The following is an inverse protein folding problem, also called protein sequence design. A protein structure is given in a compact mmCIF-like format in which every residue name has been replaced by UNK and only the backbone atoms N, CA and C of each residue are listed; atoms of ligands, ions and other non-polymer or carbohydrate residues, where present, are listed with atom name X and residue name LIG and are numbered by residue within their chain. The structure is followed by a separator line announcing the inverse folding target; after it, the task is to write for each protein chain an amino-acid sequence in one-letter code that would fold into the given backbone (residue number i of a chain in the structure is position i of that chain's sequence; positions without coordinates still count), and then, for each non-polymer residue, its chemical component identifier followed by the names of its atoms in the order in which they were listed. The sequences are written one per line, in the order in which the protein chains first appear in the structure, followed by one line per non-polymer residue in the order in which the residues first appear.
data_IF_820917030428
#
_entry.id   IF_820917030428
#
_cell.length_a   1.000
_cell.length_b   1.000
_cell.length_c   1.000
_cell.angle_alpha   90.00
_cell.angle_beta   90.00
_cell.angle_gamma   90.00
#
_symmetry.space_group_name_H-M   'P 1'
#
loop_
_entity.id
_entity.type
_entity.pdbx_description
1 polymer ?
#
# COMPACT_ATOMS: atom_id res chain seq x y z
N UNK A 1 19.06 14.58 -2.38
CA UNK A 1 17.78 15.15 -3.03
C UNK A 1 18.45 16.76 -3.58
N UNK A 2 17.80 16.85 -4.86
CA UNK A 2 17.69 18.04 -5.43
C UNK A 2 16.31 18.08 -5.75
N UNK A 3 15.87 19.53 -5.54
CA UNK A 3 14.73 20.17 -5.99
C UNK A 3 13.43 19.39 -5.58
N UNK A 4 13.06 18.60 -4.28
CA UNK A 4 12.06 18.54 -4.49
C UNK A 4 11.33 17.01 -4.47
N UNK A 5 12.52 16.63 -5.09
CA UNK A 5 12.33 15.29 -6.09
C UNK A 5 12.80 13.61 -4.87
N UNK A 6 12.55 13.04 -4.97
CA UNK A 6 13.02 11.42 -4.41
C UNK A 6 13.66 10.47 -5.71
N UNK A 7 15.02 10.20 -5.52
CA UNK A 7 15.90 9.73 -6.10
C UNK A 7 16.08 8.50 -5.73
N UNK A 8 16.68 7.44 -6.37
CA UNK A 8 17.30 5.96 -5.73
C UNK A 8 18.57 6.54 -5.55
N UNK A 9 19.52 5.81 -5.06
CA UNK A 9 20.83 5.48 -5.03
C UNK A 9 21.66 4.73 -5.90
N UNK A 10 22.65 4.64 -6.35
CA UNK A 10 23.16 3.88 -7.20
C UNK A 10 24.69 3.17 -6.91
N UNK A 11 25.55 4.17 -6.01
CA UNK A 11 26.97 4.05 -5.76
C UNK A 11 26.98 4.30 -4.67
N UNK A 12 27.97 3.40 -4.34
CA UNK A 12 28.45 3.62 -2.83
C UNK A 12 28.48 4.76 -2.07
N UNK A 13 28.99 6.07 -2.89
CA UNK A 13 29.39 7.36 -2.54
C UNK A 13 28.25 8.23 -2.36
N UNK A 14 26.88 7.56 -2.80
CA UNK A 14 25.38 8.36 -2.80
C UNK A 14 25.20 7.99 -1.61
N UNK A 15 25.33 6.13 -1.14
CA UNK A 15 24.58 5.79 -0.31
C UNK A 15 25.28 6.50 1.25
N UNK A 16 26.45 6.55 0.88
CA UNK A 16 27.85 7.01 2.43
C UNK A 16 27.15 8.88 2.85
N UNK A 17 27.04 9.65 1.50
CA UNK A 17 26.80 10.83 1.69
C UNK A 17 25.33 11.11 1.92
N UNK A 18 24.25 10.27 1.71
CA UNK A 18 22.79 10.09 2.14
C UNK A 18 22.86 10.33 3.88
N UNK A 19 22.13 11.69 4.01
CA UNK A 19 22.74 12.25 5.45
C UNK A 19 21.11 12.92 6.00
N UNK A 20 20.28 12.61 5.29
CA UNK A 20 18.92 12.91 6.22
C UNK A 20 18.07 13.07 4.50
N UNK A 21 16.72 12.12 4.52
CA UNK A 21 15.77 12.68 3.61
C UNK A 21 15.90 14.57 3.56
N UNK A 22 15.14 15.21 2.51
CA UNK A 22 14.37 16.33 2.96
C UNK A 22 13.63 16.62 3.79
N UNK A 23 13.21 17.74 4.83
CA UNK A 23 12.16 17.56 5.38
C UNK A 23 10.87 17.52 4.89
N UNK A 24 10.54 16.10 4.78
CA UNK A 24 9.36 16.21 4.16
C UNK A 24 8.06 14.99 5.26
N UNK A 25 6.87 15.63 5.40
CA UNK A 25 5.78 15.87 6.26
C UNK A 25 5.16 13.99 5.87
N UNK A 26 5.21 13.43 6.19
CA UNK A 26 5.29 11.77 5.50
C UNK A 26 3.84 11.35 6.96
N UNK A 27 2.86 10.79 6.63
CA UNK A 27 1.38 10.65 7.70
C UNK A 27 2.20 9.33 8.54
N UNK A 28 1.58 9.52 9.72
CA UNK A 28 1.78 8.27 10.51
C UNK A 28 1.04 6.78 10.35
N UNK A 29 1.65 5.68 10.78
CA UNK A 29 1.20 4.59 10.39
C UNK A 29 -0.24 4.25 10.75
N UNK A 30 -1.06 4.23 10.46
CA UNK A 30 -2.62 3.91 11.10
C UNK A 30 -2.58 2.37 11.74
N UNK A 31 -2.94 2.85 13.28
CA UNK A 31 -3.11 1.70 13.63
C UNK A 31 -4.27 0.68 13.16
N UNK A 32 -4.49 -0.56 12.75
CA UNK A 32 -5.38 -1.23 11.68
C UNK A 32 -4.98 -2.98 12.82
N UNK A 33 -6.29 -3.00 13.05
CA UNK A 33 -6.65 -4.70 13.09
C UNK A 33 -6.55 -5.60 11.99
N UNK A 34 -5.93 -6.58 11.77
CA UNK A 34 -5.79 -7.52 10.87
C UNK A 34 -5.83 -8.82 11.26
N UNK A 35 -6.99 -9.27 12.11
CA UNK A 35 -7.00 -10.33 12.88
C UNK A 35 -6.40 -11.20 13.67
N UNK A 36 -6.13 -11.84 14.23
CA UNK A 36 -5.43 -12.61 15.05
C UNK A 36 -3.65 -12.53 14.74
N UNK A 37 -3.32 -12.32 13.98
CA UNK A 37 -1.73 -12.33 13.32
C UNK A 37 -1.36 -13.29 12.70
N UNK A 38 -2.35 -14.40 12.72
CA UNK A 38 -1.73 -15.49 12.39
C UNK A 38 -2.38 -16.24 10.74
N UNK A 39 -2.69 -15.24 9.97
CA UNK A 39 -3.71 -15.28 9.08
C UNK A 39 -2.10 -15.15 7.84
N UNK A 40 -2.19 -15.78 6.98
CA UNK A 40 -0.96 -15.30 5.54
C UNK A 40 -1.74 -14.06 5.11
N UNK A 41 -0.07 -13.22 4.83
CA UNK A 41 -0.15 -11.99 4.19
C UNK A 41 -0.12 -11.71 3.19
N UNK A 42 -0.55 -10.62 2.83
CA UNK A 42 0.20 -9.95 0.91
C UNK A 42 0.65 -8.75 1.37
N UNK A 43 2.27 -9.45 0.01
CA UNK A 43 2.81 -8.37 0.04
C UNK A 43 2.70 -7.89 -1.47
N UNK A 44 2.52 -6.30 -1.89
CA UNK A 44 2.75 -5.98 -2.74
C UNK A 44 3.86 -5.02 -3.61
N UNK A 45 4.44 -5.98 -4.54
CA UNK A 45 6.08 -5.53 -4.88
C UNK A 45 5.80 -4.95 -6.03
N UNK A 46 5.63 -3.48 -6.40
CA UNK A 46 4.80 -2.79 -7.43
C UNK A 46 5.66 -3.03 -9.03
N UNK A 47 6.56 -3.21 -9.05
CA UNK A 47 7.46 -2.80 -10.24
C UNK A 47 6.66 -2.07 -11.47
N UNK A 48 6.74 -0.82 -11.66
CA UNK A 48 6.06 0.00 -12.72
C UNK A 48 7.53 0.44 -13.63
N UNK A 49 7.39 0.46 -14.99
CA UNK A 49 8.14 1.45 -15.67
C UNK A 49 9.84 1.54 -14.90
N UNK A 50 10.38 1.19 -14.23
CA UNK A 50 11.59 1.47 -13.48
C UNK A 50 11.56 2.80 -12.39
N UNK A 51 10.22 3.11 -11.90
CA UNK A 51 10.02 3.61 -10.69
C UNK A 51 10.51 5.13 -11.47
N UNK A 52 9.82 5.81 -9.79
CA UNK A 52 10.16 7.37 -9.83
C UNK A 52 9.65 8.24 -11.23
N UNK A 53 8.33 7.69 -11.38
CA UNK A 53 7.26 8.83 -12.27
C UNK A 53 7.24 9.61 -11.98
N UNK A 54 5.92 10.32 -11.87
CA UNK A 54 4.98 11.09 -11.30
C UNK A 54 5.23 10.95 -9.81
N UNK A 55 5.08 10.56 -9.32
CA UNK A 55 5.33 9.88 -7.82
C UNK A 55 6.39 10.47 -7.36
N UNK A 56 7.74 10.59 -8.25
CA UNK A 56 8.87 11.50 -7.64
C UNK A 56 9.33 12.65 -7.11
N UNK A 57 7.96 13.15 -6.86
CA UNK A 57 7.79 14.89 -7.00
C UNK A 57 7.71 14.94 -5.76
N UNK A 58 8.09 15.08 -4.50
CA UNK A 58 7.55 14.82 -3.25
C UNK A 58 6.40 16.25 -2.79
N UNK A 59 6.10 16.98 -3.40
CA UNK A 59 4.94 17.80 -3.48
C UNK A 59 3.89 17.81 -4.83
N UNK A 60 4.23 16.63 -5.95
CA UNK A 60 3.27 16.92 -6.45
C UNK A 60 3.47 16.75 -7.81
N UNK A 61 2.52 17.07 -9.10
CA UNK A 61 2.94 17.52 -10.03
C UNK A 61 1.11 18.11 -11.08
N UNK A 62 1.47 18.27 -11.92
CA UNK A 62 0.35 18.94 -12.72
C UNK A 62 -0.25 18.05 -13.61
N UNK A 63 0.10 16.47 -13.47
CA UNK A 63 -0.26 15.30 -14.34
C UNK A 63 -1.48 14.83 -13.28
N UNK A 64 -2.29 14.48 -13.98
CA UNK A 64 -3.65 14.12 -13.51
C UNK A 64 -3.75 12.29 -13.50
N UNK A 65 -2.40 11.58 -14.82
CA UNK A 65 -2.60 10.06 -15.08
C UNK A 65 -1.22 9.67 -14.50
N UNK A 66 -0.83 9.48 -13.31
CA UNK A 66 0.19 9.38 -12.33
C UNK A 66 -0.61 7.72 -11.61
N UNK A 67 0.27 6.64 -11.80
CA UNK A 67 -0.25 5.11 -11.28
C UNK A 67 -0.72 5.54 -10.11
N UNK A 68 -1.55 5.14 -9.53
CA UNK A 68 -1.90 4.89 -7.99
C UNK A 68 -2.81 3.58 -7.68
N UNK A 69 -2.18 3.31 -6.75
CA UNK A 69 -2.86 1.68 -5.81
C UNK A 69 -3.97 2.53 -5.16
N UNK A 70 -5.24 1.84 -4.36
CA UNK A 70 -6.72 2.49 -3.95
C UNK A 70 -7.22 0.95 -3.18
N UNK A 71 -6.58 0.17 -3.46
CA UNK A 71 -6.78 -1.28 -2.72
C UNK A 71 -5.73 -1.68 -1.44
N UNK A 72 -5.74 -0.81 -0.42
CA UNK A 72 -5.09 -1.05 0.44
C UNK A 72 -5.11 -1.99 1.49
N UNK A 73 -6.54 -2.17 2.22
CA UNK A 73 -7.08 -3.19 2.34
C UNK A 73 -6.79 -4.43 2.22
N UNK A 74 -6.90 -4.92 1.14
CA UNK A 74 -5.90 -6.19 0.62
C UNK A 74 -4.70 -6.63 0.95
N UNK A 75 -3.64 -5.49 1.20
CA UNK A 75 -2.19 -6.37 1.30
C UNK A 75 -1.93 -5.39 2.43
N UNK A 76 -0.61 -5.83 3.51
CA UNK A 76 -0.18 -6.03 4.39
C UNK A 76 0.92 -5.17 4.25
N UNK A 77 1.95 -5.26 3.42
CA UNK A 77 2.65 -4.05 3.04
C UNK A 77 3.40 -3.96 1.20
N UNK A 78 3.88 -3.40 1.35
CA UNK A 78 3.80 -2.64 0.03
C UNK A 78 5.55 -2.46 -0.22
N UNK A 79 6.15 -2.60 -1.27
CA UNK A 79 7.45 -2.75 -1.70
C UNK A 79 7.77 -1.91 -2.57
N UNK A 80 7.65 -0.79 -2.47
CA UNK A 80 9.15 0.09 -3.99
C UNK A 80 9.49 -0.10 -4.70
N UNK A 81 9.14 -0.63 -6.31
CA UNK A 81 10.15 -1.60 -6.19
C UNK A 81 10.81 -0.90 -7.72
N UNK A 82 12.46 -0.53 -7.95
CA UNK A 82 13.01 -0.53 -8.88
C UNK A 82 14.16 -0.78 -9.26
N UNK A 83 14.83 -0.90 -10.52
CA UNK A 83 16.01 -1.40 -10.74
C UNK A 83 17.03 -0.94 -10.32
N UNK A 84 17.28 0.00 -8.87
CA UNK A 84 18.49 0.72 -8.36
C UNK A 84 18.78 0.23 -7.24
N UNK A 85 20.09 0.30 -7.06
CA UNK A 85 20.78 0.00 -5.45
C UNK A 85 20.45 -0.33 -4.20
N UNK A 86 19.69 1.24 -4.29
CA UNK A 86 18.92 1.29 -3.15
C UNK A 86 17.52 1.81 -3.94
N UNK A 87 16.30 1.37 -3.42
CA UNK A 87 15.42 2.11 -4.17
C UNK A 87 14.68 3.00 -2.68
N UNK A 88 14.47 4.02 -2.65
CA UNK A 88 13.50 4.71 -1.93
C UNK A 88 12.27 5.31 -2.17
N UNK A 89 11.37 4.43 -1.25
CA UNK A 89 9.99 4.89 -1.61
C UNK A 89 9.49 6.54 -1.79
N UNK A 90 8.99 7.27 -2.65
CA UNK A 90 8.43 8.48 -2.49
C UNK A 90 7.55 8.56 -1.25
N UNK A 91 7.52 9.71 -0.56
CA UNK A 91 6.52 10.73 0.43
C UNK A 91 5.25 10.16 0.17
N UNK A 92 5.09 10.26 -0.68
CA UNK A 92 3.52 10.13 -0.87
C UNK A 92 3.08 8.55 -1.10
N UNK A 93 3.76 7.41 -1.39
CA UNK A 93 3.67 6.13 -1.48
C UNK A 93 3.48 5.94 0.02
N UNK A 94 4.83 6.15 1.14
CA UNK A 94 4.75 6.00 2.20
C UNK A 94 3.56 6.54 3.01
N UNK A 95 2.77 7.49 2.93
CA UNK A 95 1.75 8.48 3.29
C UNK A 95 0.50 7.53 3.09
N UNK A 96 0.78 7.12 1.83
CA UNK A 96 -0.66 6.87 1.28
C UNK A 96 -1.10 5.10 1.60
N UNK A 97 0.16 4.47 2.26
CA UNK A 97 0.50 3.43 2.71
C UNK A 97 0.32 3.50 4.48
N UNK A 98 0.46 4.41 4.68
CA UNK A 98 0.56 4.47 6.28
C UNK A 98 -0.76 5.05 6.67
N UNK A 99 -1.52 5.98 6.26
CA UNK A 99 -3.35 6.47 6.37
C UNK A 99 -3.99 4.82 6.63
N UNK A 100 -3.32 3.86 5.85
CA UNK A 100 -4.48 2.79 5.38
C UNK A 100 -3.87 1.17 6.52
N UNK A 101 -2.81 1.80 7.23
CA UNK A 101 -2.11 0.88 7.69
C UNK A 101 -1.44 -0.05 7.35
N UNK A 102 -0.76 0.32 6.16
CA UNK A 102 0.41 -1.04 5.36
C UNK A 102 1.53 -0.02 5.37
N UNK A 103 2.70 -1.31 5.75
CA UNK A 103 3.59 -0.85 5.55
C UNK A 103 4.33 -0.94 4.79
N UNK A 104 5.76 0.62 4.06
CA UNK A 104 5.79 0.52 3.06
C UNK A 104 7.53 0.76 3.07
N UNK A 105 7.87 -0.49 2.03
CA UNK A 105 9.51 -0.77 2.48
C UNK A 105 10.17 -0.23 1.16
N UNK A 106 11.54 -0.02 1.28
CA UNK A 106 12.56 0.09 -0.01
C UNK A 106 12.83 -1.44 -0.17
N UNK A 107 13.64 -1.19 -1.18
CA UNK A 107 14.65 -2.09 -2.00
C UNK A 107 16.11 -1.92 -1.94
N UNK A 108 16.51 -2.93 -1.26
CA UNK A 108 17.90 -3.06 -1.45
C UNK A 108 18.84 -4.24 -2.42
N UNK A 109 19.46 -3.22 -3.19
CA UNK A 109 19.78 -4.74 -4.59
C UNK A 109 20.95 -4.92 -4.16
N UNK A 110 20.99 -6.56 -3.44
CA UNK A 110 22.19 -7.44 -2.89
C UNK A 110 23.54 -7.33 -4.50
N UNK A 111 22.80 -7.81 -5.34
CA UNK A 111 23.32 -8.49 -6.41
C UNK A 111 24.15 -7.99 -7.82
N UNK A 112 24.25 -7.02 -7.12
CA UNK A 112 25.86 -6.15 -8.33
C UNK A 112 27.08 -6.01 -7.93
N UNK A 113 27.58 -6.25 -9.02
CA UNK A 113 29.47 -6.17 -9.21
C UNK A 113 29.84 -5.00 -8.20
N UNK A 114 28.54 -3.93 -7.94
CA UNK A 114 28.89 -2.70 -6.93
C UNK A 114 28.62 -3.27 -5.37
N UNK A 115 27.30 -3.90 -5.83
CA UNK A 115 26.69 -4.41 -4.28
C UNK A 115 27.53 -5.07 -3.49
N UNK A 116 28.51 -6.13 -3.90
CA UNK A 116 29.65 -6.98 -3.44
C UNK A 116 30.59 -6.07 -3.15
N UNK A 117 31.15 -4.82 -4.18
CA UNK A 117 32.29 -4.29 -3.98
C UNK A 117 31.85 -3.31 -2.77
N UNK A 118 30.55 -2.90 -2.74
CA UNK A 118 30.12 -2.12 -1.63
C UNK A 118 30.29 -3.05 -0.37
N UNK A 119 29.83 -4.12 0.11
CA UNK A 119 29.78 -4.90 0.81
C UNK A 119 31.13 -5.33 1.34
N UNK A 120 31.99 -5.58 0.21
CA UNK A 120 33.73 -5.92 0.87
C UNK A 120 34.39 -4.54 1.33
N UNK A 121 34.03 -3.62 1.04
CA UNK A 121 34.79 -2.32 1.55
C UNK A 121 34.30 -1.67 2.92
N UNK A 122 32.97 -2.11 3.23
CA UNK A 122 32.05 -1.55 4.40
C UNK A 122 31.70 -2.16 5.30
N UNK A 123 32.15 -3.59 5.56
CA UNK A 123 31.92 -4.69 6.50
C UNK A 123 32.62 -4.36 7.76
N UNK A 124 33.75 -3.56 7.61
CA UNK A 124 35.23 -3.48 8.61
C UNK A 124 35.04 -1.68 9.58
N UNK A 125 33.62 -0.82 8.83
CA UNK A 125 33.93 0.36 9.44
C UNK A 125 32.84 0.64 10.54
N UNK A 126 31.37 -0.30 10.58
CA UNK A 126 29.65 -0.42 11.47
C UNK A 126 29.73 0.74 11.42
N UNK A 127 29.21 1.48 10.14
CA UNK A 127 29.08 2.81 10.50
C UNK A 127 27.50 3.09 10.74
N UNK A 128 27.15 3.74 11.57
CA UNK A 128 25.76 4.21 11.65
C UNK A 128 24.77 5.00 11.01
N UNK A 129 25.70 5.37 9.33
CA UNK A 129 24.68 5.72 8.42
C UNK A 129 23.86 5.15 7.64
N UNK A 130 24.70 3.78 7.19
CA UNK A 130 23.76 3.00 6.29
C UNK A 130 22.98 2.47 7.24
N UNK A 131 22.75 2.14 8.46
CA UNK A 131 21.55 2.06 9.50
C UNK A 131 20.29 3.51 9.74
N UNK A 132 21.15 3.72 9.89
CA UNK A 132 20.18 5.57 9.75
C UNK A 132 19.19 5.68 8.56
N UNK A 133 19.38 4.56 7.48
CA UNK A 133 18.58 4.94 6.09
C UNK A 133 16.96 4.02 6.69
N UNK A 134 16.16 5.14 7.16
CA UNK A 134 14.59 5.21 7.52
C UNK A 134 14.46 4.18 8.41
N UNK A 135 14.54 3.78 9.30
CA UNK A 135 13.43 3.79 10.59
C UNK A 135 12.27 3.09 9.84
N UNK A 136 11.23 3.99 9.10
CA UNK A 136 10.20 2.67 8.50
C UNK A 136 10.58 1.83 7.29
N UNK A 137 11.71 1.39 6.81
CA UNK A 137 11.44 1.29 5.40
C UNK A 137 12.45 0.04 4.97
N UNK A 138 12.78 -1.22 5.22
CA UNK A 138 13.43 -2.01 4.71
C UNK A 138 13.01 -3.54 3.81
N UNK A 139 13.26 -3.91 3.07
CA UNK A 139 13.06 -5.22 2.26
C UNK A 139 13.88 -5.26 1.81
N UNK A 140 14.91 -6.73 1.92
CA UNK A 140 16.24 -6.99 1.22
C UNK A 140 15.87 -7.60 0.24
N UNK A 141 14.98 -6.99 -0.72
CA UNK A 141 15.12 -8.11 -2.23
C UNK A 141 16.44 -8.25 -2.93
N UNK A 142 16.81 -9.30 -2.94
CA UNK A 142 17.83 -9.64 -4.01
C UNK A 142 17.45 -10.01 -5.00
N UNK A 143 17.44 -8.96 -6.43
CA UNK A 143 16.68 -8.82 -7.46
C UNK A 143 16.94 -9.82 -8.43
N UNK A 144 16.08 -9.70 -9.48
CA UNK A 144 16.66 -10.98 -10.54
C UNK A 144 17.63 -11.20 -11.19
N UNK A 145 18.17 -9.37 -11.08
CA UNK A 145 19.73 -9.45 -11.81
C UNK A 145 20.55 -9.96 -11.76
N UNK A 146 20.65 -10.80 -10.74
CA UNK A 146 21.91 -11.52 -10.19
C UNK A 146 22.11 -12.36 -11.40
N UNK A 147 22.96 -12.06 -11.89
CA UNK A 147 23.74 -13.14 -13.16
C UNK A 147 23.62 -14.76 -12.16
N UNK A 148 23.42 -15.74 -12.90
CA UNK A 148 23.49 -17.05 -12.77
C UNK A 148 25.21 -17.27 -12.39
N UNK A 149 25.86 -16.35 -12.70
CA UNK A 149 27.90 -16.20 -12.55
C UNK A 149 27.96 -15.77 -11.22
N UNK A 150 27.28 -15.16 -10.62
CA UNK A 150 27.34 -14.60 -9.61
C UNK A 150 27.73 -15.39 -7.90
N UNK A 151 28.90 -15.49 -7.94
CA UNK A 151 29.29 -16.36 -6.83
C UNK A 151 29.41 -15.17 -5.50
N UNK A 152 28.68 -15.35 -4.43
CA UNK A 152 29.62 -14.53 -2.93
C UNK A 152 29.57 -15.37 -1.99
N UNK A 153 30.57 -16.60 -2.20
CA UNK A 153 30.98 -17.79 -0.96
C UNK A 153 31.57 -16.74 -0.16
N UNK A 154 32.65 -15.85 -0.52
CA UNK A 154 33.47 -15.49 0.76
C UNK A 154 32.81 -14.21 1.80
N UNK A 155 31.66 -13.85 0.51
CA UNK A 155 30.86 -12.69 1.89
C UNK A 155 29.36 -13.38 2.28
N UNK A 156 29.20 -14.41 2.33
CA UNK A 156 28.04 -15.40 3.10
C UNK A 156 28.12 -15.11 4.56
N UNK A 157 29.09 -15.16 5.08
CA UNK A 157 29.11 -14.45 7.30
C UNK A 157 29.37 -13.88 7.35
N UNK A 158 29.64 -12.78 6.59
CA UNK A 158 29.04 -11.02 6.74
C UNK A 158 27.54 -10.82 6.45
N UNK A 159 27.46 -11.50 5.31
CA UNK A 159 25.90 -11.04 4.35
C UNK A 159 24.88 -11.77 5.56
N UNK A 160 25.17 -12.51 5.88
CA UNK A 160 24.08 -12.85 7.68
C UNK A 160 24.21 -12.37 8.79
N UNK A 161 25.63 -11.95 9.00
CA UNK A 161 25.79 -10.41 10.00
C UNK A 161 25.06 -9.13 9.29
N UNK A 162 25.49 -8.51 8.38
CA UNK A 162 24.53 -7.76 8.19
C UNK A 162 23.08 -7.58 8.07
N UNK A 163 22.78 -9.01 7.58
CA UNK A 163 21.00 -9.35 7.66
C UNK A 163 20.37 -8.71 9.39
N UNK A 164 21.49 -9.45 10.06
CA UNK A 164 21.29 -9.64 11.25
C UNK A 164 20.76 -8.39 11.58
N UNK A 165 22.10 -7.60 11.43
CA UNK A 165 22.31 -6.36 12.38
C UNK A 165 21.16 -5.27 11.72
N UNK A 166 21.01 -5.50 10.38
CA UNK A 166 19.89 -4.14 9.98
C UNK A 166 18.52 -4.97 10.69
N UNK A 167 18.30 -5.96 10.65
CA UNK A 167 17.20 -6.23 11.33
C UNK A 167 17.13 -5.87 13.10
N UNK A 168 17.96 -6.16 13.55
CA UNK A 168 18.06 -5.45 14.99
C UNK A 168 18.35 -4.03 15.15
N UNK A 169 18.95 -3.31 14.11
CA UNK A 169 19.01 -1.85 14.46
C UNK A 169 17.61 -1.19 13.70
N UNK A 170 17.11 -1.80 12.46
CA UNK A 170 15.88 -1.44 12.00
C UNK A 170 14.78 -1.41 13.61
N UNK A 171 14.65 -2.80 14.22
CA UNK A 171 13.38 -2.96 15.19
C UNK A 171 13.69 -2.08 16.20
N UNK A 172 14.80 -1.80 16.89
CA UNK A 172 15.53 -0.82 17.66
C UNK A 172 15.04 0.59 17.37
N UNK A 173 15.69 1.07 15.89
CA UNK A 173 14.96 2.94 15.44
C UNK A 173 13.67 2.92 15.13
N UNK A 174 12.94 1.70 14.43
CA UNK A 174 11.18 1.52 14.62
C UNK A 174 10.52 0.30 14.83
N UNK A 175 9.54 0.23 16.29
CA UNK A 175 9.29 -0.75 16.79
C UNK A 175 8.05 -1.09 15.22
N UNK A 176 8.40 -2.38 14.94
CA UNK A 176 7.58 -2.97 13.90
C UNK A 176 7.63 -2.73 12.60
N UNK A 177 9.31 -2.01 12.12
CA UNK A 177 9.46 -2.45 11.26
C UNK A 177 9.73 -3.84 10.89
N UNK A 178 10.24 -4.24 9.57
CA UNK A 178 10.14 -5.24 9.13
C UNK A 178 11.42 -5.30 7.61
N UNK A 179 12.73 -6.44 8.40
CA UNK A 179 13.28 -6.81 7.02
C UNK A 179 13.00 -8.02 6.14
N UNK A 180 12.88 -8.51 4.76
CA UNK A 180 12.69 -9.41 3.96
C UNK A 180 13.52 -9.84 3.05
N UNK A 181 14.21 -11.32 2.99
CA UNK A 181 15.22 -11.37 2.24
C UNK A 181 14.07 -12.16 1.05
N UNK A 182 14.94 -12.24 -0.14
CA UNK A 182 14.41 -12.90 -1.07
C UNK A 182 15.28 -13.74 -1.91
N UNK A 183 15.13 -14.98 -1.67
CA UNK A 183 15.36 -16.39 -2.21
C UNK A 183 16.41 -16.47 -3.64
N UNK A 184 17.65 -15.36 -3.41
CA UNK A 184 18.58 -15.59 -4.67
C UNK A 184 19.69 -16.26 -4.40
N UNK A 185 19.98 -16.54 -3.48
CA UNK A 185 21.50 -16.91 -2.99
C UNK A 185 21.38 -18.07 -2.11
N UNK A 186 22.21 -19.40 -1.70
CA UNK A 186 22.40 -20.21 -1.56
C UNK A 186 23.47 -19.85 -0.29
N UNK A 187 22.94 -20.51 0.96
CA UNK A 187 24.27 -20.75 1.79
C UNK A 187 25.59 -20.77 1.37
N UNK A 188 25.44 -21.37 0.56
CA UNK A 188 26.53 -21.32 -0.43
C UNK A 188 27.78 -20.65 -0.79
N UNK A 189 26.76 -19.06 -0.99
CA UNK A 189 26.91 -18.06 -1.79
C UNK A 189 26.62 -18.14 -3.33
N UNK A 190 26.28 -19.19 -3.83
CA UNK A 190 25.95 -19.67 -5.39
C UNK A 190 24.69 -18.67 -5.07
N UNK A 191 24.56 -18.30 -6.39
CA UNK A 191 23.06 -17.23 -6.82
C UNK A 191 22.71 -18.16 -7.30
N UNK A 192 21.58 -19.01 -6.75
CA UNK A 192 20.74 -20.30 -6.82
C UNK A 192 19.53 -20.11 -6.29
N UNK A 193 18.53 -19.57 -6.97
CA UNK A 193 17.48 -19.51 -6.16
C UNK A 193 16.29 -20.85 -6.25
N UNK A 194 16.15 -21.38 -4.84
CA UNK A 194 15.11 -22.74 -4.58
C UNK A 194 13.61 -22.68 -4.66
N UNK A 195 13.38 -21.41 -4.79
CA UNK A 195 11.69 -21.27 -5.50
C UNK A 195 11.05 -21.67 -3.38
N UNK A 196 11.39 -22.15 -3.08
CA UNK A 196 11.05 -22.64 -1.80
C UNK A 196 11.77 -22.43 -0.27
N UNK A 197 11.39 -22.55 0.67
CA UNK A 197 12.46 -22.53 1.87
C UNK A 197 12.96 -23.58 2.35
N UNK A 198 13.90 -23.65 2.51
CA UNK A 198 14.79 -25.21 2.44
C UNK A 198 16.11 -24.99 3.25
N UNK A 199 16.67 -26.20 3.62
CA UNK A 199 18.26 -25.69 4.49
C UNK A 199 19.11 -24.85 3.93
N UNK A 200 18.97 -24.56 2.46
CA UNK A 200 20.06 -23.92 1.61
C UNK A 200 19.73 -22.55 1.95
N UNK A 201 18.36 -21.88 2.01
CA UNK A 201 18.30 -20.30 1.98
C UNK A 201 18.11 -19.98 3.78
N UNK A 202 17.05 -20.90 4.57
CA UNK A 202 16.78 -20.95 6.09
C UNK A 202 17.65 -20.06 6.95
N UNK A 203 18.95 -19.84 6.25
CA UNK A 203 20.34 -19.01 7.21
C UNK A 203 20.10 -17.81 6.88
N UNK A 204 19.72 -17.21 6.30
CA UNK A 204 18.87 -16.15 5.80
C UNK A 204 17.52 -15.76 6.80
N UNK A 205 16.77 -16.53 6.44
CA UNK A 205 15.49 -16.10 6.62
C UNK A 205 15.76 -16.29 8.64
N UNK A 206 16.13 -16.91 8.99
CA UNK A 206 16.42 -17.24 10.42
C UNK A 206 17.30 -15.55 11.23
N UNK A 207 17.65 -14.92 10.10
CA UNK A 207 18.34 -13.91 10.45
C UNK A 207 17.20 -12.33 10.25
N UNK A 208 16.22 -12.26 9.69
CA UNK A 208 15.14 -11.26 9.28
C UNK A 208 13.49 -11.87 9.59
N UNK A 209 12.97 -11.04 9.35
CA UNK A 209 11.30 -10.73 9.53
C UNK A 209 10.59 -11.83 8.97
N UNK A 210 11.40 -12.01 7.16
CA UNK A 210 10.88 -13.06 6.38
C UNK A 210 11.35 -13.32 5.12
N UNK A 211 11.12 -14.37 4.29
CA UNK A 211 11.69 -14.46 2.95
C UNK A 211 10.66 -14.73 1.74
N UNK A 212 10.80 -14.02 0.83
CA UNK A 212 10.19 -13.93 -0.37
C UNK A 212 11.19 -14.70 -1.62
N UNK A 213 10.04 -16.11 -1.70
CA UNK A 213 10.65 -17.05 -2.38
C UNK A 213 10.23 -16.70 -4.22
N UNK A 214 11.11 -16.71 -4.94
CA UNK A 214 11.18 -17.03 -6.40
C UNK A 214 10.05 -17.89 -7.05
N UNK A 215 9.77 -16.90 -8.20
CA UNK A 215 8.35 -17.24 -8.95
C UNK A 215 8.40 -19.03 -9.86
N UNK A 216 9.04 -19.76 -9.42
CA UNK A 216 9.31 -21.24 -9.93
C UNK A 216 8.90 -22.33 -8.81
N UNK A 217 7.66 -22.13 -8.24
CA UNK A 217 8.01 -23.11 -7.19
C UNK A 217 6.37 -24.30 -7.34
N UNK A 218 6.23 -25.04 -7.57
CA UNK A 218 5.45 -26.22 -7.30
C UNK A 218 4.81 -26.64 -6.26
N UNK A 219 3.57 -26.94 -5.91
CA UNK A 219 2.53 -27.34 -5.20
C UNK A 219 3.61 -28.38 -3.61
N UNK A 220 4.37 -28.71 -4.32
CA UNK A 220 5.08 -29.92 -3.22
C UNK A 220 6.29 -29.20 -2.28
N UNK A 221 6.35 -28.11 -3.28
CA UNK A 221 7.41 -26.86 -2.68
C UNK A 221 6.80 -25.63 -1.69
N UNK A 222 5.51 -25.65 -1.96
CA UNK A 222 5.19 -24.77 -0.98
C UNK A 222 4.24 -25.91 0.19
N UNK A 223 4.30 -27.16 0.20
CA UNK A 223 4.17 -28.06 1.16
C UNK A 223 5.24 -27.80 1.84
N UNK A 224 6.25 -28.63 1.29
CA UNK A 224 7.65 -28.36 1.70
C UNK A 224 7.80 -27.10 2.69
N UNK A 225 7.81 -26.15 2.10
CA UNK A 225 7.91 -24.69 2.66
C UNK A 225 7.39 -24.23 3.88
N UNK A 226 6.12 -24.67 4.39
CA UNK A 226 5.48 -24.58 5.31
C UNK A 226 5.83 -25.10 5.90
N UNK A 227 5.79 -26.83 5.78
CA UNK A 227 6.50 -27.90 6.84
C UNK A 227 7.84 -27.27 7.40
N UNK A 228 8.61 -26.78 6.65
CA UNK A 228 10.16 -26.24 7.49
C UNK A 228 9.62 -24.79 7.65
N UNK A 229 9.02 -24.27 7.66
CA UNK A 229 8.89 -22.67 8.15
C UNK A 229 8.23 -23.02 9.87
N UNK A 230 7.45 -23.84 9.68
CA UNK A 230 6.57 -24.05 10.86
C UNK A 230 5.48 -22.94 11.44
N UNK A 231 5.53 -22.62 12.95
CA UNK A 231 5.00 -21.21 13.34
C UNK A 231 5.25 -19.77 12.19
N UNK A 232 6.55 -20.33 11.76
CA UNK A 232 6.97 -18.75 10.72
C UNK A 232 6.09 -18.88 9.34
N UNK A 233 5.66 -20.09 9.25
CA UNK A 233 4.77 -20.06 7.42
C UNK A 233 3.88 -18.97 6.88
N UNK A 234 3.73 -17.48 7.66
CA UNK A 234 2.73 -16.67 7.69
C UNK A 234 4.44 -15.28 7.13
N UNK A 235 5.48 -15.94 7.15
CA UNK A 235 6.77 -15.02 6.97
C UNK A 235 7.37 -15.57 5.66
N UNK A 236 7.24 -16.58 4.94
CA UNK A 236 7.07 -16.96 3.85
C UNK A 236 6.22 -16.54 2.94
N UNK A 237 6.87 -15.34 1.91
CA UNK A 237 5.94 -14.75 0.77
C UNK A 237 6.15 -15.86 -0.58
N UNK A 238 5.20 -16.47 -1.02
CA UNK A 238 5.46 -16.79 -2.11
C UNK A 238 5.36 -15.80 -3.39
N UNK A 239 6.35 -16.22 -3.85
CA UNK A 239 6.67 -15.42 -5.39
C UNK A 239 5.49 -15.55 -6.44
N UNK A 240 4.94 -14.49 -6.56
CA UNK A 240 3.52 -14.31 -7.74
C UNK A 240 4.16 -13.35 -8.68
N UNK A 241 5.04 -13.59 -9.68
CA UNK A 241 4.83 -12.77 -11.04
C UNK A 241 3.78 -12.57 -11.85
N UNK A 242 3.48 -11.31 -12.05
CA UNK A 242 1.91 -10.85 -12.52
C UNK A 242 2.30 -10.77 -14.01
N UNK A 243 3.39 -10.84 -14.50
CA UNK A 243 3.64 -10.88 -16.32
C UNK A 243 3.78 -12.30 -16.35
N UNK A 244 3.73 -13.26 -15.67
CA UNK A 244 3.59 -14.83 -15.85
C UNK A 244 4.94 -15.57 -16.17
N UNK A 245 6.08 -14.41 -15.83
CA UNK A 245 7.12 -15.04 -16.50
C UNK A 245 7.67 -16.12 -16.13
N UNK A 246 8.54 -17.14 -16.46
CA UNK A 246 9.44 -18.32 -15.72
C UNK A 246 7.98 -18.94 -14.65
N UNK A 247 6.70 -19.07 -14.71
CA UNK A 247 6.06 -19.71 -13.93
C UNK A 247 4.48 -21.13 -14.47
N UNK A 248 4.50 -21.51 -13.24
CA UNK A 248 3.82 -22.96 -14.12
C UNK A 248 2.39 -22.27 -14.31
N UNK A 249 2.11 -21.23 -13.31
CA UNK A 249 0.68 -20.14 -12.95
C UNK A 249 0.25 -19.51 -14.17
N UNK A 250 -0.90 -18.98 -14.43
CA UNK A 250 -1.34 -17.75 -15.02
C UNK A 250 -1.22 -16.45 -14.19
N UNK A 251 -0.98 -15.35 -14.98
CA UNK A 251 -0.77 -14.10 -14.53
C UNK A 251 -1.76 -13.23 -14.73
N UNK A 252 -1.64 -11.98 -14.57
CA UNK A 252 -2.64 -10.98 -15.20
C UNK A 252 -3.38 -11.30 -14.57
N UNK A 253 -4.82 -10.85 -14.92
CA UNK A 253 -6.19 -11.57 -14.27
C UNK A 253 -6.40 -12.75 -13.07
N UNK A 254 -5.76 -13.31 -13.85
CA UNK A 254 -5.66 -15.07 -13.37
C UNK A 254 -4.30 -14.87 -11.77
N UNK A 255 -3.94 -13.94 -11.13
CA UNK A 255 -2.86 -13.72 -10.39
C UNK A 255 -3.33 -14.36 -8.90
N UNK A 256 -4.76 -13.90 -8.99
CA UNK A 256 -5.75 -14.66 -7.35
C UNK A 256 -5.34 -16.34 -7.36
N UNK A 257 -5.66 -16.69 -8.41
CA UNK A 257 -5.15 -18.40 -8.22
C UNK A 257 -4.16 -18.43 -7.55
N UNK A 258 -3.20 -17.60 -7.78
CA UNK A 258 -1.63 -18.38 -7.34
C UNK A 258 -1.49 -18.06 -6.09
N UNK A 259 -2.59 -16.80 -5.64
CA UNK A 259 -2.53 -16.24 -4.49
C UNK A 259 -3.12 -16.91 -3.58
N UNK A 260 -4.32 -17.75 -4.11
CA UNK A 260 -4.93 -19.10 -3.41
C UNK A 260 -4.07 -20.43 -3.34
N UNK A 261 -3.18 -20.78 -3.84
CA UNK A 261 -2.40 -21.57 -3.63
C UNK A 261 -1.66 -21.70 -2.67
N UNK A 262 -0.62 -20.40 -2.71
CA UNK A 262 -0.32 -20.01 -1.45
C UNK A 262 -0.94 -20.16 -0.33
N UNK A 263 -2.26 -19.46 -0.12
CA UNK A 263 -3.02 -19.29 1.07
C UNK A 263 -3.18 -21.22 1.61
N UNK A 264 -3.65 -21.84 0.69
CA UNK A 264 -4.13 -23.28 1.11
C UNK A 264 -3.10 -24.04 1.70
N UNK A 265 -1.36 -23.48 1.75
CA UNK A 265 -0.77 -24.36 2.40
C UNK A 265 -0.59 -23.14 3.83
N UNK A 266 -1.06 -22.52 4.19
CA UNK A 266 -0.95 -21.44 4.99
C UNK A 266 0.33 -20.26 4.98
N UNK A 267 0.77 -20.06 3.56
CA UNK A 267 1.73 -19.27 3.32
C UNK A 267 1.05 -17.84 2.90
N UNK A 268 1.92 -16.68 3.10
CA UNK A 268 1.94 -15.48 2.37
C UNK A 268 2.24 -15.52 1.13
N UNK A 269 1.39 -14.16 0.78
CA UNK A 269 1.61 -14.36 -0.91
C UNK A 269 2.67 -12.67 -0.99
N UNK A 270 3.75 -13.06 -2.07
CA UNK A 270 4.02 -11.51 -2.68
C UNK A 270 4.24 -11.60 -4.02
N UNK A 271 2.67 -10.18 -4.70
CA UNK A 271 2.52 -10.33 -5.90
C UNK A 271 3.46 -8.92 -6.37
N UNK A 272 4.44 -9.69 -7.76
CA UNK A 272 5.39 -8.72 -8.41
C UNK A 272 5.26 -8.10 -9.95
N UNK A 273 5.21 -7.17 -9.87
CA UNK A 273 5.15 -6.42 -10.98
C UNK A 273 3.50 -6.32 -11.40
N UNK A 274 2.76 -5.93 -10.18
CA UNK A 274 0.93 -5.66 -11.01
C UNK A 274 1.31 -4.40 -11.82
N UNK A 275 2.25 -3.65 -11.61
CA UNK A 275 2.39 -2.67 -13.09
C UNK A 275 2.07 -2.91 -14.22
N UNK A 276 1.87 -4.36 -14.53
CA UNK A 276 1.61 -5.15 -15.46
C UNK A 276 -0.20 -4.70 -15.98
N UNK A 277 -0.73 -4.34 -14.60
CA UNK A 277 -2.37 -3.57 -15.20
C UNK A 277 -2.37 -2.40 -16.22
N UNK A 278 -1.03 -1.58 -15.73
CA UNK A 278 -1.09 0.01 -16.02
C UNK A 278 -0.10 0.19 -17.38
N UNK A 279 0.72 -1.01 -17.55
CA UNK A 279 1.61 -1.48 -18.58
C UNK A 279 0.94 -1.73 -20.20
N UNK A 280 0.45 -3.12 -19.45
CA UNK A 280 0.02 -4.18 -20.61
C UNK A 280 -1.68 -3.86 -20.75
N UNK A 281 -2.45 -3.56 -20.30
CA UNK A 281 -3.66 -3.25 -20.36
C UNK A 281 -4.32 -1.63 -20.97
N UNK A 282 -5.32 -1.44 -21.44
CA UNK A 282 -6.00 0.01 -21.62
C UNK A 282 -5.49 0.90 -20.34
N UNK A 283 -5.39 1.58 -20.64
CA UNK A 283 -4.91 2.80 -20.17
C UNK A 283 -6.13 3.56 -19.53
N UNK A 284 -6.67 3.75 -20.30
CA UNK A 284 -8.11 4.73 -20.64
C UNK A 284 -9.26 3.83 -19.60
N UNK A 285 -8.42 2.21 -19.22
CA UNK A 285 -9.78 1.53 -18.30
C UNK A 285 -9.94 1.08 -17.23
N UNK A 286 -8.12 1.91 -17.24
CA UNK A 286 -7.05 1.38 -15.87
C UNK A 286 -7.56 1.66 -14.35
N UNK A 287 -9.13 2.29 -14.35
CA UNK A 287 -9.61 1.78 -12.80
C UNK A 287 -10.49 0.91 -12.76
N UNK A 288 -10.85 0.09 -14.08
CA UNK A 288 -12.03 -0.72 -14.31
C UNK A 288 -11.17 -2.41 -13.79
N UNK A 289 -10.18 -1.71 -14.77
CA UNK A 289 -8.56 -3.23 -14.94
C UNK A 289 -8.33 -3.18 -13.78
N UNK A 290 -7.64 -2.23 -13.03
CA UNK A 290 -7.36 -2.21 -11.23
C UNK A 290 -8.25 -2.99 -10.17
N UNK A 291 -9.51 -2.30 -10.37
CA UNK A 291 -10.61 -3.40 -9.82
C UNK A 291 -10.84 -4.31 -9.91
N UNK A 292 -10.64 -5.09 -11.84
CA UNK A 292 -10.58 -6.60 -11.79
C UNK A 292 -9.80 -7.42 -11.08
N UNK A 293 -8.42 -6.83 -11.33
CA UNK A 293 -6.86 -7.26 -11.18
C UNK A 293 -7.40 -7.91 -9.88
N UNK A 294 -7.73 -6.79 -8.75
CA UNK A 294 -7.61 -6.43 -7.34
C UNK A 294 -9.06 -7.25 -6.33
N UNK A 295 -10.07 -7.77 -7.32
CA UNK A 295 -11.54 -8.01 -6.93
C UNK A 295 -11.11 -9.87 -6.81
N UNK A 296 -10.00 -10.16 -5.27
CA UNK A 296 -10.27 -11.08 -4.88
C UNK A 296 -11.44 -11.59 -4.19
N UNK A 297 -11.31 -12.83 -3.73
CA UNK A 297 -12.81 -13.65 -3.00
C UNK A 297 -12.47 -13.13 -1.87
N UNK A 298 -13.67 -12.77 -1.07
CA UNK A 298 -13.33 -12.73 0.48
C UNK A 298 -12.55 -13.55 1.65
N UNK A 299 -12.82 -14.83 0.78
CA UNK A 299 -11.90 -15.85 1.92
C UNK A 299 -9.91 -16.03 1.25
N UNK A 300 -10.05 -14.91 0.48
CA UNK A 300 -8.18 -14.93 0.50
C UNK A 300 -7.82 -13.14 0.78
N UNK A 301 -8.98 -12.48 1.52
CA UNK A 301 -8.33 -11.64 2.24
C UNK A 301 -8.63 -11.08 3.67
N UNK A 302 -7.76 -11.01 3.76
CA UNK A 302 -7.53 -10.61 5.62
C UNK A 302 -8.65 -9.84 6.18
N UNK A 303 -9.04 -10.21 7.27
CA UNK A 303 -9.59 -9.02 7.81
C UNK A 303 -8.83 -7.35 8.14
N UNK A 304 -9.74 -6.55 7.90
CA UNK A 304 -9.13 -5.03 8.04
C UNK A 304 -9.95 -4.57 8.41
N UNK A 305 -9.59 -3.78 9.60
CA UNK A 305 -10.59 -3.08 10.42
C UNK A 305 -9.50 -1.46 11.32
N UNK A 306 -10.26 -0.87 11.28
CA UNK A 306 -9.86 0.66 11.65
C UNK A 306 -10.18 0.72 13.00
N UNK A 307 -8.99 1.15 13.92
CA UNK A 307 -9.40 0.92 15.31
C UNK A 307 -8.84 2.38 16.08
N UNK A 308 -9.00 2.87 15.22
CA UNK A 308 -8.18 4.19 15.46
C UNK A 308 -9.16 5.75 14.99
N UNK A 309 -8.96 6.99 15.84
CA UNK A 309 -10.07 8.12 15.73
C UNK A 309 -9.40 9.50 15.47
N UNK A 310 -9.23 10.05 14.61
CA UNK A 310 -10.51 10.26 13.55
C UNK A 310 -9.94 9.42 12.64
N UNK A 311 -11.88 9.10 11.98
CA UNK A 311 -11.64 8.89 10.74
C UNK A 311 -12.34 9.66 9.97
N UNK A 312 -11.35 10.36 8.70
CA UNK A 312 -11.89 11.34 7.91
C UNK A 312 -11.58 10.77 6.20
N UNK A 313 -12.18 11.09 5.45
CA UNK A 313 -12.39 10.72 3.69
C UNK A 313 -13.50 11.55 3.51
N UNK A 314 -13.20 11.80 2.19
CA UNK A 314 -14.16 12.49 1.19
C UNK A 314 -13.28 11.25 0.22
N UNK A 315 -12.88 10.63 0.48
CA UNK A 315 -12.62 9.37 -0.88
C UNK A 315 -11.19 9.76 -2.04
N UNK A 316 -11.14 11.17 -1.70
CA UNK A 316 -9.69 11.65 -2.79
C UNK A 316 -8.26 10.50 -3.01
N UNK A 317 -8.17 10.22 -4.19
CA UNK A 317 -7.14 9.06 -4.70
C UNK A 317 -5.54 9.78 -4.39
N UNK A 318 -5.81 11.22 -4.51
CA UNK A 318 -4.86 11.91 -4.55
C UNK A 318 -4.49 12.50 -5.96
N UNK A 319 -5.31 12.51 -6.66
CA UNK A 319 -4.69 13.21 -7.81
C UNK A 319 -6.62 14.00 -8.33
N UNK A 320 -7.14 14.63 -9.32
CA UNK A 320 -7.95 15.14 -9.84
C UNK A 320 -7.42 16.15 -10.55
N UNK A 321 -8.79 16.24 -11.80
CA UNK A 321 -8.69 17.04 -13.38
C UNK A 321 -8.84 18.87 -12.36
N UNK A 322 -9.36 18.47 -11.26
CA UNK A 322 -9.93 19.95 -10.39
C UNK A 322 -8.94 19.53 -8.97
N UNK A 323 -9.35 20.79 -8.37
CA UNK A 323 -9.12 20.76 -6.82
C UNK A 323 -10.10 21.71 -6.39
N UNK A 324 -11.14 20.65 -5.10
CA UNK A 324 -12.44 20.68 -4.50
C UNK A 324 -11.82 21.19 -2.84
N UNK A 325 -12.23 22.28 -2.69
CA UNK A 325 -12.47 22.64 -1.31
C UNK A 325 -14.07 23.16 -0.92
N UNK A 326 -14.53 21.78 -0.02
CA UNK A 326 -16.15 22.06 0.89
C UNK A 326 -17.37 22.27 -0.27
N UNK A 327 -16.75 21.86 -1.38
CA UNK A 327 -17.90 21.18 -2.91
C UNK A 327 -17.30 22.06 -3.84
N UNK A 328 -16.89 22.89 -3.54
CA UNK A 328 -16.32 24.26 -4.42
C UNK A 328 -14.86 24.04 -5.25
N UNK A 329 -15.18 24.49 -6.38
CA UNK A 329 -13.82 24.26 -7.16
C UNK A 329 -12.46 25.53 -6.55
N UNK A 330 -11.67 24.71 -6.03
CA UNK A 330 -10.19 25.68 -5.63
C UNK A 330 -9.59 25.93 -6.16
N UNK A 331 -9.35 24.96 -7.58
CA UNK A 331 -7.99 25.02 -8.46
C UNK A 331 -8.83 24.30 -9.73
N UNK A 332 -8.47 24.69 -10.94
CA UNK A 332 -9.11 24.27 -12.38
C UNK A 332 -8.11 23.59 -12.47
N UNK A 333 -6.72 23.70 -12.25
CA UNK A 333 -5.78 22.62 -12.49
C UNK A 333 -5.74 21.55 -12.19
N UNK A 334 -5.02 20.28 -13.51
CA UNK A 334 -5.33 18.85 -12.80
C UNK A 334 -4.26 18.97 -11.82
N UNK A 335 -4.13 17.80 -10.85
CA UNK A 335 -3.32 17.52 -10.19
C UNK A 335 -2.88 16.26 -9.82
N UNK A 336 -1.51 15.73 -9.61
CA UNK A 336 -1.64 14.25 -8.81
C UNK A 336 -0.31 14.39 -7.42
N UNK A 337 -0.84 13.98 -6.06
CA UNK A 337 -0.14 13.99 -5.55
C UNK A 337 -0.54 12.88 -4.56
N UNK A 338 0.45 11.73 -4.16
CA UNK A 338 -0.40 10.28 -3.75
C UNK A 338 -0.26 10.67 -2.04
N UNK A 339 0.37 11.47 -1.38
CA UNK A 339 -0.03 12.17 0.14
C UNK A 339 -0.73 12.55 0.26
N UNK A 340 -1.62 13.01 -0.49
CA UNK A 340 -2.98 13.71 -0.60
C UNK A 340 -4.16 12.39 -0.62
N UNK A 341 -3.94 11.51 -0.56
CA UNK A 341 -4.38 10.29 -1.22
C UNK A 341 -5.68 10.27 0.17
N UNK A 342 -6.89 9.94 0.58
CA UNK A 342 -7.67 9.92 1.49
C UNK A 342 -7.83 8.58 2.13
N UNK A 343 -8.61 8.53 2.83
CA UNK A 343 -8.69 6.58 3.51
C UNK A 343 -9.95 6.36 2.22
N UNK A 344 -9.21 5.48 2.06
CA UNK A 344 -10.10 4.52 0.68
C UNK A 344 -11.21 3.61 1.65
N UNK A 345 -12.33 3.14 1.10
CA UNK A 345 -13.41 2.22 1.33
C UNK A 345 -12.70 0.63 1.12
N UNK A 346 -13.79 -0.01 1.87
CA UNK A 346 -12.86 -1.82 2.03
C UNK A 346 -13.98 -2.30 0.52
N UNK A 347 -14.95 -2.05 0.52
CA UNK A 347 -15.73 -2.67 -0.90
C UNK A 347 -15.72 -1.25 -2.16
N UNK A 348 -14.52 -2.06 -3.38
CA UNK A 348 -14.55 -0.71 -4.05
C UNK A 348 -14.00 -1.69 -5.30
N UNK A 349 -15.00 -1.23 -6.75
CA UNK A 349 -14.98 -1.87 -7.88
C UNK A 349 -16.15 -2.16 -8.90
N UNK A 350 -16.17 -2.88 -9.95
CA UNK A 350 -17.68 -2.62 -10.29
C UNK A 350 -18.77 -3.52 -10.89
N UNK A 351 -18.46 -4.50 -9.70
CA UNK A 351 -18.74 -5.64 -9.88
C UNK A 351 -19.29 -6.70 -7.99
N UNK A 352 -20.08 -4.91 -7.38
CA UNK A 352 -20.43 -5.07 -6.03
C UNK A 352 -21.65 -5.80 -6.05
N UNK A 353 -22.15 -6.68 -4.63
CA UNK A 353 -23.67 -7.45 -4.51
C UNK A 353 -23.87 -8.44 -5.39
N UNK A 354 -22.96 -9.33 -5.84
CA UNK A 354 -23.05 -10.06 -7.11
C UNK A 354 -23.30 -9.78 -8.75
N UNK A 355 -22.90 -8.55 -8.70
CA UNK A 355 -22.54 -7.51 -9.98
C UNK A 355 -23.97 -6.79 -10.28
N UNK A 356 -24.41 -6.61 -9.08
CA UNK A 356 -25.69 -5.40 -9.02
C UNK A 356 -25.56 -3.78 -9.02
N UNK A 357 -24.03 -3.98 -8.43
CA UNK A 357 -23.41 -2.46 -7.97
C UNK A 357 -22.23 -2.11 -7.95
N UNK A 358 -21.52 -1.47 -8.43
CA UNK A 358 -20.23 -0.71 -8.25
C UNK A 358 -20.18 0.49 -7.27
N UNK A 359 -18.80 0.69 -7.29
CA UNK A 359 -18.18 1.94 -6.32
C UNK A 359 -16.89 2.42 -7.02
N UNK A 360 -16.70 3.03 -7.98
CA UNK A 360 -15.65 3.44 -8.46
C UNK A 360 -15.46 4.66 -7.97
N UNK A 361 -13.88 5.82 -8.29
CA UNK A 361 -13.57 7.20 -8.29
C UNK A 361 -14.77 7.90 -9.29
N UNK A 362 -14.86 8.89 -9.17
CA UNK A 362 -15.34 9.72 -9.76
C UNK A 362 -14.38 11.36 -9.25
N UNK A 363 -13.89 11.82 -10.60
CA UNK A 363 -12.87 13.42 -11.01
C UNK A 363 -14.11 14.19 -10.53
N UNK A 364 -14.95 13.99 -11.73
CA UNK A 364 -15.96 15.20 -11.98
C UNK A 364 -16.75 16.44 -10.87
N UNK A 365 -16.64 15.51 -9.68
CA UNK A 365 -17.28 16.32 -8.57
C UNK A 365 -16.48 15.88 -7.40
N UNK A 366 -16.20 16.64 -6.20
CA UNK A 366 -15.69 16.01 -5.11
C UNK A 366 -16.10 17.25 -4.33
N UNK A 367 -15.92 16.77 -2.62
CA UNK A 367 -16.18 17.65 -1.88
C UNK A 367 -14.90 18.54 -1.16
N UNK A 368 -14.00 17.32 -0.96
CA UNK A 368 -12.43 17.48 -0.64
C UNK A 368 -11.44 16.95 -1.97
N UNK A 369 -10.29 17.89 -2.16
CA UNK A 369 -9.37 17.10 -2.85
C UNK A 369 -10.01 16.84 -4.38
N UNK A 370 -9.75 15.71 -4.70
CA UNK A 370 -9.72 15.51 -6.64
C UNK A 370 -10.73 14.44 -6.91
N UNK A 371 -11.20 13.77 -6.48
CA UNK A 371 -12.54 13.05 -6.88
C UNK A 371 -13.36 12.62 -5.27
N UNK A 372 -14.47 11.97 -5.66
CA UNK A 372 -15.08 11.30 -4.55
C UNK A 372 -15.19 9.87 -5.26
N UNK A 373 -16.13 8.93 -4.21
CA UNK A 373 -17.00 7.98 -4.64
C UNK A 373 -18.01 7.74 -4.78
N UNK A 374 -17.89 7.30 -5.94
CA UNK A 374 -19.18 7.03 -7.26
C UNK A 374 -20.01 5.86 -6.81
N UNK A 375 -21.03 5.39 -6.29
CA UNK A 375 -22.52 3.95 -6.30
C UNK A 375 -22.93 4.58 -7.12
N UNK A 376 -23.21 3.51 -7.85
CA UNK A 376 -24.13 2.70 -8.62
C UNK A 376 -25.07 1.12 -8.39
N UNK A 377 -26.30 1.39 -8.65
CA UNK A 377 -26.98 0.26 -8.22
C UNK A 377 -28.02 0.00 -9.01
N UNK A 378 -27.73 -1.48 -10.04
CA UNK A 378 -28.85 -1.59 -11.13
C UNK A 378 -29.57 -2.83 -10.40
N UNK A 379 -31.17 -2.51 -10.02
CA UNK A 379 -31.25 -3.55 -9.47
C UNK A 379 -32.15 -4.96 -10.52
N UNK A 380 -30.89 -5.49 -10.37
CA UNK A 380 -31.14 -7.18 -11.26
C UNK A 380 -32.66 -7.87 -10.97
N UNK A 381 -32.75 -7.78 -9.18
CA UNK A 381 -33.48 -8.72 -8.63
C UNK A 381 -33.97 -8.46 -7.50
N UNK A 382 -34.88 -7.75 -7.41
CA UNK A 382 -35.93 -7.10 -6.37
C UNK A 382 -35.56 -7.82 -4.81
N UNK A 383 -35.42 -9.24 -4.86
CA UNK A 383 -34.78 -9.74 -3.58
C UNK A 383 -33.57 -9.21 -3.14
N UNK A 384 -32.59 -8.91 -4.12
CA UNK A 384 -31.08 -8.58 -3.87
C UNK A 384 -31.37 -6.91 -2.86
N UNK A 385 -31.01 -7.10 -1.58
CA UNK A 385 -30.64 -5.88 -0.86
C UNK A 385 -29.20 -5.60 -1.47
N UNK A 386 -29.25 -4.36 -2.26
CA UNK A 386 -27.78 -4.05 -2.61
C UNK A 386 -26.50 -3.15 -1.16
N UNK A 387 -25.89 -3.49 -0.65
CA UNK A 387 -24.80 -2.83 0.32
C UNK A 387 -23.66 -2.56 -0.11
N UNK A 388 -23.15 -1.77 0.81
CA UNK A 388 -21.68 -1.24 0.03
C UNK A 388 -20.67 -1.26 1.80
N UNK A 389 -19.97 -2.12 2.03
CA UNK A 389 -18.89 -1.99 3.15
C UNK A 389 -17.46 -1.07 2.77
N UNK A 390 -17.94 0.05 3.42
CA UNK A 390 -17.14 1.62 3.92
C UNK A 390 -15.98 1.15 4.54
N UNK A 391 -15.88 1.05 6.08
CA UNK A 391 -15.42 0.33 6.79
C UNK A 391 -15.63 -0.51 7.77
N UNK A 392 -14.34 -1.64 8.25
CA UNK A 392 -14.99 -1.91 9.69
C UNK A 392 -14.08 -1.51 10.62
N UNK A 393 -14.61 -0.82 11.65
CA UNK A 393 -14.58 -0.04 12.92
C UNK A 393 -14.85 -1.23 14.13
N UNK A 394 -13.56 -1.59 14.88
CA UNK A 394 -13.44 -2.31 16.42
C UNK A 394 -14.02 -1.46 17.26
N UNK A 395 -14.95 -1.67 18.15
CA UNK A 395 -15.13 -1.18 19.93
C UNK A 395 -14.53 -0.19 19.99
N UNK A 396 -15.05 1.38 19.62
CA UNK A 396 -14.33 2.70 19.56
C UNK A 396 -14.83 3.24 21.65
N UNK A 397 -15.51 1.67 21.96
CA UNK A 397 -16.05 2.36 23.22
C UNK A 397 -17.70 3.63 23.25
N UNK A 398 -18.31 3.79 24.51
CA UNK A 398 -19.59 4.38 24.02
C UNK A 398 -19.69 5.92 23.68
N UNK A 399 -18.83 6.13 22.71
CA UNK A 399 -18.83 7.72 22.64
C UNK A 399 -18.16 8.48 21.50
N UNK A 400 -18.31 7.37 20.49
CA UNK A 400 -18.35 7.51 19.10
C UNK A 400 -18.82 8.18 18.35
N UNK A 401 -19.35 9.44 17.78
CA UNK A 401 -20.27 9.85 16.81
C UNK A 401 -19.46 9.90 15.24
N UNK A 402 -20.28 9.36 14.32
CA UNK A 402 -20.42 8.84 12.71
C UNK A 402 -21.11 10.51 12.56
N UNK A 403 -20.20 11.28 12.09
CA UNK A 403 -21.12 12.71 11.31
C UNK A 403 -20.69 12.30 9.86
N UNK A 404 -21.78 12.46 9.22
CA UNK A 404 -21.43 12.90 7.64
C UNK A 404 -21.62 14.45 7.19
N UNK A 405 -20.12 14.87 6.90
CA UNK A 405 -20.13 15.99 6.38
C UNK A 405 -20.43 16.62 5.22
N UNK A 406 -21.88 17.38 4.80
CA UNK A 406 -22.07 17.02 3.25
C UNK A 406 -22.39 15.73 2.74
N UNK A 407 -23.75 15.55 2.53
CA UNK A 407 -23.69 14.48 1.67
C UNK A 407 -24.70 14.66 0.31
N UNK A 408 -24.30 15.35 -0.66
CA UNK A 408 -25.32 15.72 -1.74
C UNK A 408 -25.35 14.44 -2.57
N UNK A 409 -26.52 13.48 -2.62
CA UNK A 409 -26.71 12.73 -3.50
C UNK A 409 -27.39 13.56 -4.65
N UNK A 410 -26.57 13.06 -5.62
CA UNK A 410 -26.96 13.73 -7.03
C UNK A 410 -27.38 12.56 -7.77
N UNK A 411 -29.09 11.88 -7.19
CA UNK A 411 -29.48 11.11 -7.50
C UNK A 411 -29.86 11.00 -8.82
N UNK A 412 -29.86 10.67 -10.23
CA UNK A 412 -30.63 9.96 -11.46
C UNK A 412 -30.20 8.89 -11.16
N UNK A 413 -31.80 8.62 -11.04
CA UNK A 413 -31.88 7.41 -10.65
C UNK A 413 -32.03 6.09 -10.82
N UNK A 414 -30.54 5.48 -10.56
CA UNK A 414 -29.85 4.50 -9.71
C UNK A 414 -28.18 4.38 -9.79
N UNK A 415 -27.85 6.26 -9.48
CA UNK A 415 -26.46 6.48 -9.65
C UNK A 415 -26.50 7.85 -8.55
N UNK A 416 -25.64 7.34 -7.44
CA UNK A 416 -25.05 9.06 -6.52
C UNK A 416 -23.99 8.17 -6.01
N UNK A 417 -23.60 9.75 -5.79
CA UNK A 417 -22.09 10.04 -5.87
C UNK A 417 -21.89 10.54 -4.45
N UNK A 418 -20.90 9.99 -3.40
CA UNK A 418 -20.52 10.46 -1.80
C UNK A 418 -20.21 11.82 -1.65
N UNK A 419 -20.75 12.83 -2.12
CA UNK A 419 -20.31 14.29 -2.31
C UNK A 419 -20.02 14.84 -0.65
N UNK A 420 -19.33 14.13 0.01
CA UNK A 420 -19.05 14.83 1.38
C UNK A 420 -17.87 14.08 2.06
N UNK A 421 -17.64 14.46 3.20
CA UNK A 421 -16.62 13.72 4.10
C UNK A 421 -17.55 13.04 5.06
N UNK A 422 -17.14 11.76 5.59
CA UNK A 422 -17.06 11.30 6.54
C UNK A 422 -16.12 10.93 7.53
N UNK A 423 -16.57 11.68 9.29
CA UNK A 423 -15.79 11.92 9.65
C UNK A 423 -16.41 11.09 10.93
N UNK A 424 -15.08 10.25 11.70
CA UNK A 424 -15.82 9.45 13.00
C UNK A 424 -14.52 10.31 13.83
N UNK A 425 -15.18 10.69 15.27
CA UNK A 425 -14.47 11.21 15.97
C UNK A 425 -15.17 10.66 17.16
N UNK A 426 -14.22 10.92 18.33
CA UNK A 426 -15.11 11.11 20.01
C UNK A 426 -15.23 11.84 20.24
N UNK A 427 -16.50 11.80 21.17
CA UNK A 427 -17.25 13.60 21.73
C UNK A 427 -16.60 13.91 22.26
N UNK A 428 -15.59 13.14 23.22
CA UNK A 428 -14.65 14.30 23.95
C UNK A 428 -13.60 15.17 23.35
N UNK A 429 -13.29 14.69 21.69
CA UNK A 429 -12.37 15.50 21.06
C UNK A 429 -13.47 16.76 20.06
N UNK A 430 -14.44 16.04 20.43
CA UNK A 430 -15.19 17.25 19.72
C UNK A 430 -15.42 19.13 20.13
N UNK A 431 -15.04 18.69 21.64
CA UNK A 431 -15.16 19.84 22.36
C UNK A 431 -13.96 21.28 22.07
N UNK A 432 -13.27 21.23 21.44
CA UNK A 432 -11.81 22.07 21.40
C UNK A 432 -12.12 23.09 19.90
N UNK A 433 -13.64 23.01 19.32
CA UNK A 433 -13.60 23.74 18.22
C UNK A 433 -14.47 24.70 18.45
N UNK A 434 -15.66 24.75 19.66
CA UNK A 434 -16.45 25.84 19.76
C UNK A 434 -16.52 26.86 21.02
N UNK A 435 -15.64 27.68 21.57
CA UNK A 435 -15.88 28.90 21.66
C UNK A 435 -15.01 30.24 21.15
N UNK A 436 -15.30 31.67 21.67
CA UNK A 436 -15.09 32.80 20.97
C UNK A 436 -15.10 32.75 19.51
N UNK A 437 -15.56 33.61 18.88
CA UNK A 437 -15.99 35.12 19.39
C UNK A 437 -17.24 35.42 19.26
N UNK A 438 -17.94 35.74 20.36
CA UNK A 438 -19.33 36.47 20.58
C UNK A 438 -18.60 37.99 20.48
N UNK A 439 -19.56 38.46 19.17
CA UNK A 439 -19.24 40.44 19.23
C UNK A 439 -20.81 40.91 18.81
N UNK A 440 -21.61 41.30 19.73
CA UNK A 440 -22.93 41.84 19.10
C UNK A 440 -22.93 43.28 18.29
N UNK A 441 -23.77 42.93 16.92
CA UNK A 441 -24.21 44.26 16.35
C UNK A 441 -25.17 43.73 14.79
N UNK A 442 -25.94 45.09 14.88
CA UNK A 442 -27.01 44.40 14.39
C UNK A 442 -28.13 44.14 13.33
N UNK A 443 -28.96 43.79 13.56
CA UNK A 443 -30.25 43.70 12.45
C UNK A 443 -30.45 44.19 11.05
N UNK A 444 -29.89 43.62 9.71
CA UNK A 444 -30.27 43.91 8.94
C UNK A 444 -31.27 42.69 8.59
N UNK A 445 -32.01 42.95 8.20
CA UNK A 445 -33.80 41.68 7.71
C UNK A 445 -33.30 41.31 6.06
N UNK A 446 -32.96 40.13 5.64
CA UNK A 446 -33.41 39.85 4.24
C UNK A 446 -33.86 38.50 3.96
N UNK A 447 -35.14 37.85 3.86
CA UNK A 447 -35.76 36.48 3.10
C UNK A 447 -35.19 35.35 3.58
N UNK A 448 -35.94 34.63 4.45
CA UNK A 448 -35.33 32.87 4.71
C UNK A 448 -35.97 32.30 3.50
N UNK A 449 -35.26 31.75 2.73
CA UNK A 449 -35.88 30.54 2.47
C UNK A 449 -35.61 29.30 2.82
N UNK A 450 -36.44 28.57 3.31
CA UNK A 450 -36.20 27.85 4.81
C UNK A 450 -35.76 26.22 3.88
N UNK A 451 -34.74 25.83 4.05
CA UNK A 451 -34.34 24.70 3.77
C UNK A 451 -34.62 23.35 5.04
N UNK A 452 -35.70 22.74 4.42
CA UNK A 452 -35.97 21.82 5.82
C UNK A 452 -35.00 20.47 5.07
N UNK A 453 -34.61 19.70 6.01
CA UNK A 453 -33.60 18.25 6.08
C UNK A 453 -34.94 17.38 6.61
N UNK A 454 -35.49 16.89 5.59
CA UNK A 454 -36.57 15.63 5.45
C UNK A 454 -36.06 14.55 4.92
N UNK A 455 -34.99 13.66 6.26
CA UNK A 455 -35.45 12.51 6.10
C UNK A 455 -34.55 11.83 7.03
N UNK A 456 -34.90 11.10 7.82
CA UNK A 456 -34.36 10.15 8.98
C UNK A 456 -34.17 8.82 8.67
N UNK A 457 -32.69 8.63 8.74
CA UNK A 457 -31.86 7.39 8.21
C UNK A 457 -31.94 6.71 9.76
N UNK A 458 -32.81 5.26 9.65
CA UNK A 458 -32.83 4.18 10.04
C UNK A 458 -31.23 3.65 10.22
N UNK A 459 -30.68 3.72 10.93
CA UNK A 459 -29.21 2.71 11.34
C UNK A 459 -29.79 1.22 11.31
N UNK A 460 -29.02 0.61 10.22
CA UNK A 460 -28.63 -0.51 10.32
C UNK A 460 -27.42 -0.97 9.85
#
# INVERSE_FOLDING_TARGET
MAHGEVRPLDTLDELLAFTDPQPCIVERMREVNRGDGQAPRIMFCHDLKGGYLEDRFINGCDSPHGYRFHHWQLIDSFVYYAHHLVTIPPPGWISAGHIHGVKVLAKYLFASSTGVRIFNEHVHRRTPSIFKMHANIVASVAGESASSTLNITSCIPFVKDFLRLLTEEMHSAVPGSMVIWYDAVARTGKCARQNELNSKNAPFFDMCDGIFLHFKWTEDMLEDSARFAGDRKNDVYVGIDVFARKTEYAGGFETCKAVAQARKYGLSAGIFAAGWVYETQDRSNFIDNQCRFWNFLDTLCNDWRVVTLPLKTGFCQGFGEKLYRDGKVASSRPWYNLAKQQLQPRDQGTALCGGCGSATVDTTVAYNGGGCLRLQFEPRNVDVKPYFRRYTIRDLGGDAKLQEIGAALESRAATCCLLGEIVVERLSDVKENVEEDCDDGPDMASDDEEWEPSAKMRRL
#
